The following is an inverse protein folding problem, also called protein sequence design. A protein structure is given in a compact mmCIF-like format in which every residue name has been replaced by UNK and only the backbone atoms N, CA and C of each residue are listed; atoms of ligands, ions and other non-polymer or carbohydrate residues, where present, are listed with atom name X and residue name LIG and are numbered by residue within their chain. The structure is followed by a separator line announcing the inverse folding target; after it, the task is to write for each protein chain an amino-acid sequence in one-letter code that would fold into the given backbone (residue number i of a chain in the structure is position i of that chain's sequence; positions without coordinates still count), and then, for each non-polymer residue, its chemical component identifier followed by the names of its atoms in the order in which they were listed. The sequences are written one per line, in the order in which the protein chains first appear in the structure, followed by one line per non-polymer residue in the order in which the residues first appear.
data_IF_764957418526
#
_entry.id   IF_764957418526
#
_cell.length_a   1.000
_cell.length_b   1.000
_cell.length_c   1.000
_cell.angle_alpha   90.00
_cell.angle_beta   90.00
_cell.angle_gamma   90.00
#
_symmetry.space_group_name_H-M   'P 1'
#
loop_
_entity.id
_entity.type
_entity.pdbx_description
1 polymer ?
#
# COMPACT_ATOMS: atom_id res chain seq x y z
N UNK A 1 -5.50 27.60 -9.05
CA UNK A 1 -6.68 28.70 -8.88
C UNK A 1 -7.99 27.91 -8.20
N UNK A 2 -8.01 29.06 -7.02
CA UNK A 2 -8.57 28.30 -6.24
C UNK A 2 -10.54 28.19 -6.61
N UNK A 3 -10.51 29.28 -7.62
CA UNK A 3 -12.05 29.21 -8.78
C UNK A 3 -11.85 28.02 -9.81
N UNK A 4 -11.03 27.61 -9.71
CA UNK A 4 -11.30 26.30 -11.05
C UNK A 4 -11.30 24.80 -10.55
N UNK A 5 -12.39 24.60 -11.35
CA UNK A 5 -12.73 23.13 -11.18
C UNK A 5 -11.72 22.45 -11.53
N UNK A 6 -11.63 21.73 -10.67
CA UNK A 6 -10.56 20.52 -10.65
C UNK A 6 -11.15 19.30 -10.54
N UNK A 7 -10.50 18.45 -12.09
CA UNK A 7 -10.73 17.03 -12.49
C UNK A 7 -9.21 16.15 -11.71
N UNK A 8 -9.83 15.22 -10.66
CA UNK A 8 -8.77 14.91 -10.17
C UNK A 8 -8.12 13.28 -10.97
N UNK A 9 -8.53 12.71 -11.67
CA UNK A 9 -7.91 11.86 -12.48
C UNK A 9 -8.62 11.08 -13.57
N UNK A 10 -8.56 12.50 -14.51
CA UNK A 10 -9.18 11.71 -16.40
C UNK A 10 -7.81 12.00 -17.43
N UNK A 11 -8.23 10.42 -18.01
CA UNK A 11 -6.74 10.26 -18.84
C UNK A 11 -7.65 9.88 -20.55
N UNK A 12 -6.82 10.53 -21.34
CA UNK A 12 -7.35 10.59 -22.68
C UNK A 12 -7.57 9.54 -23.33
N UNK A 13 -8.32 9.22 -23.85
CA UNK A 13 -8.64 7.95 -24.95
C UNK A 13 -9.45 7.32 -24.15
N UNK A 14 -10.70 6.23 -24.48
CA UNK A 14 -10.90 5.08 -23.91
C UNK A 14 -10.83 3.93 -25.25
N UNK A 15 -10.12 2.75 -25.27
CA UNK A 15 -10.15 1.63 -25.47
C UNK A 15 -11.42 0.55 -25.65
N UNK A 16 -12.02 0.82 -24.94
CA UNK A 16 -13.32 -0.06 -24.33
C UNK A 16 -14.22 -0.39 -25.80
N UNK A 17 -14.41 -1.13 -26.42
CA UNK A 17 -15.31 -1.11 -27.79
C UNK A 17 -16.19 -0.53 -27.39
N UNK A 18 -17.02 -0.63 -25.79
CA UNK A 18 -18.64 0.32 -25.62
C UNK A 18 -18.54 1.52 -25.10
N UNK A 19 -16.81 2.40 -24.81
CA UNK A 19 -16.45 3.11 -25.04
C UNK A 19 -16.07 3.80 -25.69
N UNK A 20 -15.38 3.78 -26.84
CA UNK A 20 -14.54 4.35 -28.05
C UNK A 20 -14.58 5.76 -28.04
N UNK A 21 -16.10 5.98 -28.03
CA UNK A 21 -16.54 7.68 -28.50
C UNK A 21 -16.33 8.15 -27.13
N UNK A 22 -16.10 7.99 -26.11
CA UNK A 22 -15.49 8.96 -25.08
C UNK A 22 -13.58 9.26 -25.22
N UNK A 23 -14.05 10.43 -25.21
CA UNK A 23 -12.83 11.67 -24.80
C UNK A 23 -11.60 10.72 -23.86
N UNK A 24 -12.16 10.23 -22.96
CA UNK A 24 -11.75 10.08 -21.32
C UNK A 24 -12.10 9.08 -21.08
N UNK A 25 -11.16 8.15 -19.97
CA UNK A 25 -11.16 7.54 -19.11
C UNK A 25 -10.82 7.92 -17.60
N UNK A 26 -12.13 7.93 -16.61
CA UNK A 26 -11.73 8.45 -15.26
C UNK A 26 -11.12 7.03 -14.33
N UNK A 27 -10.40 7.17 -13.42
CA UNK A 27 -10.00 6.54 -12.43
C UNK A 27 -10.45 6.92 -11.03
N UNK A 28 -10.96 6.01 -10.09
CA UNK A 28 -10.41 6.79 -8.75
C UNK A 28 -8.88 6.43 -8.22
N UNK A 29 -8.93 7.07 -7.40
CA UNK A 29 -7.36 7.05 -6.81
C UNK A 29 -7.62 7.07 -5.08
N UNK A 30 -7.03 5.99 -4.47
CA UNK A 30 -7.21 5.94 -3.20
C UNK A 30 -6.08 4.88 -2.60
N UNK A 31 -6.13 4.98 -0.96
CA UNK A 31 -5.37 3.88 -0.65
C UNK A 31 -5.83 2.51 -1.39
N UNK A 32 -4.93 1.70 -1.36
CA UNK A 32 -4.88 0.47 -1.61
C UNK A 32 -5.20 -0.71 -0.33
N UNK A 33 -5.17 -0.09 0.55
CA UNK A 33 -5.79 -0.83 1.55
C UNK A 33 -4.20 -2.48 1.65
N UNK A 34 -3.50 -2.63 1.66
CA UNK A 34 -3.00 -3.95 1.08
C UNK A 34 -2.59 -4.59 1.94
N UNK A 35 -2.83 -6.29 1.37
CA UNK A 35 -2.51 -6.97 2.51
C UNK A 35 -1.28 -7.51 3.66
N UNK A 36 -0.28 -6.78 2.79
CA UNK A 36 0.82 -7.31 3.50
C UNK A 36 1.64 -5.21 3.13
N UNK A 37 0.98 -4.23 4.01
CA UNK A 37 0.91 -3.07 4.01
C UNK A 37 2.73 -2.53 4.13
N UNK A 38 3.59 -2.21 3.19
CA UNK A 38 5.20 -1.19 3.42
C UNK A 38 4.49 -0.34 3.86
N UNK A 39 3.67 0.70 4.00
CA UNK A 39 3.82 1.44 4.67
C UNK A 39 3.67 1.21 6.63
N UNK A 40 2.83 0.48 6.76
CA UNK A 40 2.90 -0.13 8.20
C UNK A 40 4.09 -0.93 8.69
N UNK A 41 5.71 -1.51 7.62
CA UNK A 41 6.21 -2.06 7.74
C UNK A 41 6.87 -0.86 8.15
N UNK A 42 7.22 0.15 7.05
CA UNK A 42 8.10 1.17 7.61
C UNK A 42 7.90 1.95 8.45
N UNK A 43 6.64 2.00 9.50
CA UNK A 43 6.47 2.88 10.51
C UNK A 43 6.85 2.19 12.22
N UNK A 44 7.77 3.13 11.90
CA UNK A 44 9.08 2.74 13.01
C UNK A 44 8.53 3.33 14.68
N UNK A 45 7.39 3.79 14.48
CA UNK A 45 6.26 4.03 15.64
C UNK A 45 5.05 3.70 15.55
N UNK A 46 5.15 2.89 14.90
CA UNK A 46 3.34 2.21 14.81
C UNK A 46 2.32 2.62 14.63
N UNK A 47 2.36 3.78 14.44
CA UNK A 47 1.10 5.19 13.77
C UNK A 47 0.46 4.29 12.78
N UNK A 48 1.12 3.84 11.92
CA UNK A 48 0.09 2.80 10.70
C UNK A 48 -0.28 0.98 11.10
N UNK A 49 -1.37 0.90 11.23
CA UNK A 49 -1.52 -0.72 12.02
C UNK A 49 -2.71 -0.90 10.76
N UNK A 50 -2.20 -2.44 10.40
CA UNK A 50 -3.30 -3.20 9.64
C UNK A 50 -4.60 -3.92 10.56
N UNK A 51 -5.55 -3.52 10.01
CA UNK A 51 -6.76 -4.43 11.16
C UNK A 51 -7.36 -6.04 10.56
N UNK A 52 -8.08 -6.84 11.54
CA UNK A 52 -7.68 -7.72 11.01
C UNK A 52 -8.67 -7.85 9.73
N UNK A 53 -9.71 -7.66 9.83
CA UNK A 53 -11.11 -7.16 9.24
C UNK A 53 -10.50 -6.58 7.88
N UNK A 54 -9.22 -5.98 7.52
CA UNK A 54 -8.84 -5.93 6.38
C UNK A 54 -8.44 -3.82 6.20
N UNK A 55 -8.98 -2.56 6.70
CA UNK A 55 -8.44 -1.64 6.67
C UNK A 55 -7.22 -1.61 7.87
N UNK A 56 -5.89 -0.55 6.50
CA UNK A 56 -5.19 0.29 7.41
C UNK A 56 -5.23 1.34 7.94
N UNK A 57 -5.34 1.67 8.96
CA UNK A 57 -5.52 2.49 9.83
C UNK A 57 -4.23 3.79 10.68
N UNK A 58 -4.70 4.85 10.88
CA UNK A 58 -3.77 5.95 11.27
C UNK A 58 -4.00 6.08 12.57
N UNK A 59 -2.93 6.26 13.19
CA UNK A 59 -2.92 6.79 14.68
C UNK A 59 -2.05 8.02 14.68
N UNK A 60 -2.71 9.17 14.39
CA UNK A 60 -2.14 10.87 14.80
C UNK A 60 -1.43 11.22 15.91
N UNK A 61 -1.51 10.23 17.09
CA UNK A 61 -1.13 10.43 18.43
C UNK A 61 0.47 10.20 18.78
N UNK A 62 0.94 9.12 17.99
CA UNK A 62 1.92 8.68 18.39
C UNK A 62 2.72 8.88 16.79
N UNK A 63 2.41 9.55 15.75
CA UNK A 63 2.49 9.90 14.60
C UNK A 63 3.94 11.01 14.80
N UNK A 64 5.80 10.86 14.64
CA UNK A 64 6.25 11.53 14.53
C UNK A 64 6.51 12.54 13.29
N UNK A 65 5.74 11.98 12.07
CA UNK A 65 5.82 12.76 10.84
C UNK A 65 6.94 12.51 10.36
N UNK A 66 7.66 11.31 10.07
CA UNK A 66 9.13 10.87 9.66
C UNK A 66 9.01 10.79 8.29
N UNK A 67 7.86 10.44 7.66
CA UNK A 67 7.47 10.41 6.56
C UNK A 67 8.08 8.95 5.25
N UNK A 68 8.75 8.23 6.16
CA UNK A 68 8.76 7.22 5.92
C UNK A 68 8.23 5.99 5.11
N UNK A 69 6.91 6.40 5.76
CA UNK A 69 5.33 5.34 4.96
C UNK A 69 4.79 5.92 3.70
N UNK A 70 5.49 7.40 3.57
CA UNK A 70 4.76 7.65 2.01
C UNK A 70 6.10 7.02 1.26
N UNK A 71 7.18 7.19 1.48
CA UNK A 71 8.64 6.73 0.49
C UNK A 71 8.53 5.12 0.19
N UNK A 72 7.85 4.61 1.46
CA UNK A 72 8.06 2.56 0.96
C UNK A 72 6.43 2.39 0.52
N UNK A 73 5.42 3.43 -0.07
CA UNK A 73 3.96 2.91 -0.44
C UNK A 73 4.47 2.98 -1.68
N UNK A 74 4.43 2.25 -2.45
CA UNK A 74 4.44 1.50 -3.52
C UNK A 74 3.49 2.13 -4.77
N UNK A 75 2.08 2.59 -3.91
CA UNK A 75 0.97 3.29 -4.49
C UNK A 75 1.14 4.63 -4.70
N UNK A 76 2.08 5.36 -3.77
CA UNK A 76 2.05 7.09 -3.43
C UNK A 76 1.33 7.28 -2.89
N UNK A 77 0.38 7.03 -2.25
CA UNK A 77 -0.47 7.75 -1.62
C UNK A 77 -0.77 8.35 -0.49
N UNK A 78 0.33 8.46 0.58
CA UNK A 78 0.59 8.78 1.52
C UNK A 78 0.84 10.60 1.44
N UNK A 79 -0.16 11.34 1.88
CA UNK A 79 -0.09 12.94 1.57
C UNK A 79 0.33 13.43 3.20
N UNK A 80 1.29 14.27 3.24
CA UNK A 80 1.53 14.92 4.15
C UNK A 80 1.38 16.38 4.46
N UNK A 81 0.99 16.93 5.61
CA UNK A 81 0.79 18.29 5.85
C UNK A 81 1.61 19.27 6.05
N UNK A 82 2.41 19.66 5.07
CA UNK A 82 3.21 20.78 5.41
C UNK A 82 3.05 21.76 5.81
N UNK A 83 1.91 22.40 5.85
CA UNK A 83 1.57 23.81 6.92
C UNK A 83 1.67 23.79 8.14
N UNK A 84 1.52 23.05 8.87
CA UNK A 84 1.67 22.48 10.40
C UNK A 84 2.71 21.61 10.95
N UNK A 85 4.21 22.74 11.32
CA UNK A 85 5.27 21.96 11.79
C UNK A 85 5.43 21.52 13.02
N UNK A 86 4.53 21.26 13.59
CA UNK A 86 4.20 21.34 15.11
C UNK A 86 3.87 20.07 15.08
N UNK A 87 2.68 19.34 14.63
CA UNK A 87 1.61 18.28 15.13
C UNK A 87 1.38 18.07 13.10
N UNK A 88 2.24 17.65 12.26
CA UNK A 88 2.04 17.80 10.76
C UNK A 88 1.08 16.22 11.11
N UNK A 89 0.44 15.91 10.56
CA UNK A 89 -0.56 14.37 10.04
C UNK A 89 0.14 13.96 8.46
N UNK A 90 0.40 12.60 8.32
CA UNK A 90 -0.11 11.84 7.22
C UNK A 90 -1.25 11.83 6.99
N UNK A 91 -2.31 11.96 5.95
CA UNK A 91 -3.47 11.54 5.75
C UNK A 91 -3.18 10.70 4.49
N UNK A 92 -4.55 9.86 3.93
CA UNK A 92 -4.97 8.90 3.16
C UNK A 92 -5.99 8.30 3.36
N UNK A 93 -7.02 7.73 2.62
CA UNK A 93 -8.07 6.87 3.04
C UNK A 93 -8.02 5.91 4.26
N UNK A 94 -9.19 6.17 5.33
CA UNK A 94 -8.98 5.30 6.03
C UNK A 94 -10.53 4.52 6.23
N UNK A 95 -10.38 3.31 4.91
CA UNK A 95 -11.47 2.83 4.80
C UNK A 95 -13.26 3.05 5.06
N UNK A 96 -13.29 3.96 5.74
CA UNK A 96 -14.44 4.70 6.23
C UNK A 96 -14.86 3.79 7.49
N UNK A 97 -13.68 3.35 8.38
CA UNK A 97 -13.94 2.90 9.13
C UNK A 97 -14.64 3.44 10.53
N UNK A 98 -14.61 4.61 10.64
CA UNK A 98 -15.42 5.04 11.37
C UNK A 98 -17.01 5.40 11.50
N UNK A 99 -17.56 5.22 10.09
CA UNK A 99 -18.83 4.95 9.64
C UNK A 99 -19.07 4.08 8.89
N UNK A 100 -18.40 2.65 8.55
CA UNK A 100 -18.49 1.70 7.93
C UNK A 100 -19.11 0.63 8.58
N UNK A 101 -19.45 0.67 9.86
CA UNK A 101 -20.01 0.16 11.00
C UNK A 101 -19.63 -1.37 11.08
N UNK A 102 -18.11 -1.53 11.15
CA UNK A 102 -17.35 -3.29 10.86
C UNK A 102 -18.27 -3.73 9.52
N UNK A 103 -17.59 -3.10 8.89
CA UNK A 103 -18.59 -3.87 6.84
C UNK A 103 -20.28 -3.88 7.02
N UNK A 104 -20.54 -3.72 7.96
CA UNK A 104 -22.45 -3.58 8.01
C UNK A 104 -23.00 -2.09 7.00
N UNK A 105 -21.84 -1.38 6.73
CA UNK A 105 -22.45 -0.36 5.48
C UNK A 105 -21.69 0.03 4.99
N UNK A 106 -21.68 0.25 3.18
CA UNK A 106 -21.04 0.98 2.89
C UNK A 106 -20.17 2.34 2.65
N UNK A 107 -18.98 1.89 2.69
CA UNK A 107 -17.68 3.37 1.87
C UNK A 107 -18.68 4.65 1.86
N UNK A 108 -18.32 5.58 2.04
CA UNK A 108 -19.20 6.98 1.68
C UNK A 108 -18.84 6.49 0.28
N UNK A 109 -17.84 6.75 -0.14
CA UNK A 109 -17.46 6.67 -1.75
C UNK A 109 -18.22 5.67 -2.40
N UNK A 110 -18.77 4.28 -1.82
CA UNK A 110 -19.24 3.33 -2.62
C UNK A 110 -20.84 3.68 -2.46
N UNK A 111 -21.05 4.32 -0.91
CA UNK A 111 -22.75 4.29 -1.02
C UNK A 111 -23.03 5.59 -1.97
N UNK A 112 -21.82 6.35 -2.21
CA UNK A 112 -22.69 7.71 -3.39
C UNK A 112 -22.58 7.42 -4.98
N UNK A 113 -21.78 6.12 -5.09
CA UNK A 113 -21.56 5.86 -6.89
C UNK A 113 -22.95 5.39 -7.56
N UNK A 114 -23.29 6.26 -8.26
CA UNK A 114 -24.89 6.75 -8.76
C UNK A 114 -24.65 5.30 -9.96
N UNK A 115 -23.51 4.89 -10.44
CA UNK A 115 -23.14 4.19 -11.58
C UNK A 115 -23.37 2.52 -11.44
N UNK A 116 -22.83 2.36 -9.65
CA UNK A 116 -22.14 1.08 -8.73
C UNK A 116 -20.56 1.13 -9.22
N UNK A 117 -19.90 1.85 -9.87
CA UNK A 117 -18.66 1.25 -10.36
C UNK A 117 -17.58 1.07 -9.26
N UNK A 118 -17.93 1.69 -7.92
CA UNK A 118 -17.50 1.33 -6.76
C UNK A 118 -18.49 0.07 -5.63
N UNK A 119 -18.18 -1.36 -5.50
CA UNK A 119 -18.98 -1.65 -5.28
C UNK A 119 -17.97 -2.34 -3.59
N UNK A 120 -18.92 -2.30 -2.93
CA UNK A 120 -17.89 -3.07 -1.43
C UNK A 120 -18.45 -4.23 -0.86
N UNK A 121 -18.11 -4.79 -0.21
CA UNK A 121 -17.57 -6.53 0.11
C UNK A 121 -16.37 -6.93 0.92
N UNK A 122 -16.89 -8.45 0.87
CA UNK A 122 -15.36 -9.32 1.32
C UNK A 122 -14.92 -9.44 0.22
N UNK A 123 -13.38 -9.37 0.09
CA UNK A 123 -12.41 -9.43 -0.93
C UNK A 123 -12.36 -10.83 -2.17
N UNK A 124 -12.86 -11.97 -1.62
CA UNK A 124 -13.12 -13.11 -2.05
C UNK A 124 -14.43 -13.10 -2.79
N UNK A 125 -15.28 -12.61 -2.47
CA UNK A 125 -16.62 -12.01 -3.21
C UNK A 125 -16.58 -11.28 -4.28
N UNK A 126 -15.42 -10.41 -3.93
CA UNK A 126 -15.62 -8.45 -4.77
C UNK A 126 -14.22 -9.84 -5.90
N UNK A 127 -13.74 -10.72 -5.97
CA UNK A 127 -12.38 -11.41 -6.92
C UNK A 127 -13.83 -12.08 -7.86
N UNK A 128 -14.66 -13.16 -7.09
CA UNK A 128 -15.53 -13.60 -8.02
C UNK A 128 -16.18 -12.53 -8.64
N UNK A 129 -16.81 -11.59 -8.68
CA UNK A 129 -17.68 -11.21 -8.96
C UNK A 129 -16.87 -10.12 -10.31
N UNK A 130 -15.56 -10.04 -9.53
CA UNK A 130 -14.74 -8.86 -10.94
C UNK A 130 -14.51 -10.04 -12.01
N UNK A 131 -14.07 -11.43 -11.78
CA UNK A 131 -13.91 -12.37 -12.85
C UNK A 131 -15.01 -12.82 -13.47
N UNK A 132 -16.00 -12.84 -12.94
CA UNK A 132 -17.45 -12.69 -13.74
C UNK A 132 -17.65 -11.77 -14.66
N UNK A 133 -17.45 -10.91 -14.34
CA UNK A 133 -17.55 -9.04 -15.11
C UNK A 133 -16.37 -9.01 -16.36
N UNK A 134 -15.38 -9.75 -16.26
CA UNK A 134 -14.06 -9.72 -17.23
C UNK A 134 -15.16 -11.03 -18.12
N UNK A 135 -15.67 -11.95 -18.01
CA UNK A 135 -16.05 -12.83 -18.36
C UNK A 135 -17.08 -12.64 -19.42
N UNK A 136 -18.42 -11.90 -18.90
CA UNK A 136 -19.19 -11.59 -19.78
C UNK A 136 -19.07 -10.33 -20.70
N UNK A 137 -18.07 -9.43 -20.65
CA UNK A 137 -17.67 -8.38 -21.07
C UNK A 137 -16.46 -8.17 -21.26
N UNK A 138 -15.57 -9.37 -22.21
CA UNK A 138 -14.61 -9.40 -22.74
C UNK A 138 -14.06 -8.32 -23.77
N UNK A 139 -15.01 -7.67 -24.12
CA UNK A 139 -14.97 -6.75 -25.26
C UNK A 139 -14.57 -4.99 -24.28
N UNK A 140 -14.72 -4.93 -23.19
CA UNK A 140 -14.73 -4.04 -22.24
C UNK A 140 -13.29 -4.15 -21.27
N UNK A 141 -13.40 -5.54 -20.51
CA UNK A 141 -11.80 -5.92 -19.66
C UNK A 141 -10.99 -5.74 -20.22
N UNK A 142 -9.61 -5.90 -20.04
CA UNK A 142 -8.72 -6.58 -19.94
C UNK A 142 -8.56 -8.33 -18.59
N UNK A 143 -7.99 -9.13 -19.53
CA UNK A 143 -8.07 -9.95 -18.64
C UNK A 143 -7.24 -9.65 -16.98
N UNK A 144 -7.17 -8.94 -16.60
CA UNK A 144 -6.62 -8.28 -15.51
C UNK A 144 -6.93 -7.67 -14.26
N UNK A 145 -6.97 -8.38 -12.82
CA UNK A 145 -7.91 -7.58 -12.03
C UNK A 145 -6.53 -6.80 -11.00
N UNK A 146 -6.59 -6.13 -11.10
CA UNK A 146 -5.33 -4.86 -10.72
C UNK A 146 -5.96 -4.77 -8.64
N UNK A 147 -4.51 -5.10 -8.24
CA UNK A 147 -4.48 -5.39 -7.07
C UNK A 147 -4.95 -7.23 -6.57
N UNK A 148 -4.91 -7.93 -7.42
CA UNK A 148 -5.32 -8.95 -6.99
C UNK A 148 -3.80 -9.83 -6.47
N UNK A 149 -2.62 -9.50 -7.75
CA UNK A 149 -1.24 -9.84 -6.81
C UNK A 149 -0.97 -8.64 -6.40
N UNK A 150 -0.59 -7.86 -6.97
CA UNK A 150 0.38 -6.57 -7.08
C UNK A 150 0.41 -6.35 -5.40
N UNK A 151 2.18 -6.54 -5.03
CA UNK A 151 2.41 -6.14 -3.78
C UNK A 151 1.59 -7.28 -2.72
N UNK A 152 1.99 -8.30 -3.07
CA UNK A 152 1.00 -9.54 -2.19
C UNK A 152 -0.52 -9.43 -2.15
N UNK A 153 -1.35 -8.63 -3.12
CA UNK A 153 -2.73 -8.47 -3.02
C UNK A 153 -3.05 -7.26 -2.14
N UNK A 154 -4.65 -6.45 -2.66
CA UNK A 154 -4.55 -5.61 -1.88
C UNK A 154 -5.95 -5.73 -1.28
N UNK A 155 -6.89 -4.66 -0.98
CA UNK A 155 -8.22 -4.90 -0.95
C UNK A 155 -9.18 -3.73 -1.49
N UNK A 156 -8.69 -3.23 -2.56
CA UNK A 156 -8.92 -1.89 -3.73
C UNK A 156 -8.46 -3.61 -4.56
N UNK A 157 -9.44 -3.77 -5.44
CA UNK A 157 -9.73 -4.11 -7.04
C UNK A 157 -9.75 -2.90 -8.07
N UNK A 158 -9.25 -3.41 -9.14
CA UNK A 158 -10.04 -2.30 -10.31
C UNK A 158 -9.95 -3.56 -11.47
N UNK A 159 -11.31 -3.29 -12.42
CA UNK A 159 -11.26 -3.74 -13.49
C UNK A 159 -11.05 -2.62 -14.70
N UNK A 160 -10.10 -2.50 -15.98
CA UNK A 160 -9.55 -1.52 -16.42
C UNK A 160 -9.78 -2.10 -18.00
N UNK A 161 -10.47 -1.30 -19.32
CA UNK A 161 -10.09 -2.19 -20.24
C UNK A 161 -8.76 -1.31 -20.87
N UNK A 162 -8.43 -0.64 -20.43
CA UNK A 162 -6.86 -0.18 -20.75
C UNK A 162 -5.63 -0.62 -20.02
N UNK A 163 -4.35 -1.26 -20.46
CA UNK A 163 -3.05 -1.16 -19.45
C UNK A 163 -2.91 -0.01 -18.34
N UNK A 164 -3.29 -0.54 -17.46
CA UNK A 164 -3.24 0.15 -16.16
C UNK A 164 -2.19 1.18 -15.90
N UNK A 165 -0.88 1.51 -16.98
CA UNK A 165 -0.05 2.49 -16.64
C UNK A 165 -0.39 3.94 -17.82
N UNK A 166 -1.18 3.48 -18.46
CA UNK A 166 -2.51 4.41 -19.20
C UNK A 166 -2.95 5.42 -18.22
N UNK A 167 -3.61 4.78 -17.52
CA UNK A 167 -4.58 5.51 -16.46
C UNK A 167 -4.24 5.52 -15.19
N UNK A 168 -2.75 6.20 -14.64
CA UNK A 168 -1.64 6.13 -13.56
C UNK A 168 -1.62 5.54 -12.78
N UNK A 169 -1.59 4.05 -13.15
CA UNK A 169 -1.11 2.97 -12.18
C UNK A 169 0.02 3.23 -12.48
N UNK A 170 1.40 2.04 -11.55
CA UNK A 170 2.24 1.55 -11.74
C UNK A 170 2.15 -0.06 -12.19
N UNK A 171 3.25 -0.38 -12.98
CA UNK A 171 3.56 -2.24 -13.28
C UNK A 171 3.98 -2.19 -11.65
N UNK A 172 3.63 -3.27 -10.78
CA UNK A 172 3.82 -3.58 -9.76
C UNK A 172 4.30 -5.15 -9.72
N UNK A 173 5.35 -5.57 -8.28
CA UNK A 173 5.26 -6.96 -8.16
C UNK A 173 4.50 -7.56 -7.47
N UNK A 174 4.54 -8.76 -7.98
CA UNK A 174 3.73 -9.95 -7.32
C UNK A 174 3.74 -10.07 -5.76
N UNK A 175 5.02 -10.16 -5.24
CA UNK A 175 5.41 -9.78 -4.09
C UNK A 175 5.63 -8.68 -2.76
N UNK A 176 4.99 -8.92 -2.03
CA UNK A 176 5.23 -7.41 -1.30
C UNK A 176 6.40 -6.80 -0.72
N UNK A 177 6.94 -6.16 -0.33
CA UNK A 177 8.06 -5.24 -0.11
C UNK A 177 8.49 -5.76 1.21
N UNK A 178 7.62 -5.77 2.16
CA UNK A 178 7.34 -6.12 3.59
C UNK A 178 8.29 -7.43 3.55
N UNK A 179 7.49 -8.87 2.94
CA UNK A 179 7.95 -10.11 2.95
C UNK A 179 9.53 -10.44 2.29
N UNK A 180 9.56 -10.14 1.52
CA UNK A 180 11.83 -9.87 1.05
C UNK A 180 12.36 -9.51 2.21
N UNK A 181 12.17 -7.93 2.74
CA UNK A 181 12.47 -7.22 3.63
C UNK A 181 12.56 -8.75 5.52
N UNK A 182 11.36 -9.61 5.74
CA UNK A 182 11.08 -9.99 6.26
C UNK A 182 12.34 -11.11 6.32
N UNK A 183 12.03 -11.97 5.22
CA UNK A 183 12.89 -13.22 4.73
C UNK A 183 14.08 -13.00 5.18
N UNK A 184 15.03 -11.67 4.52
CA UNK A 184 16.08 -11.33 5.12
C UNK A 184 16.31 -11.35 6.48
N UNK A 185 15.67 -10.59 7.31
CA UNK A 185 15.87 -10.87 8.44
C UNK A 185 15.91 -11.22 9.22
N UNK A 186 15.18 -12.77 9.13
CA UNK A 186 15.02 -13.90 9.70
C UNK A 186 15.87 -14.94 9.22
N UNK A 187 16.86 -14.87 7.86
CA UNK A 187 17.91 -15.32 7.80
C UNK A 187 18.93 -15.12 8.36
N UNK A 188 19.50 -13.56 8.44
CA UNK A 188 20.42 -13.04 8.82
C UNK A 188 20.58 -13.42 10.03
N UNK A 189 19.26 -13.01 11.14
CA UNK A 189 19.13 -13.09 12.65
C UNK A 189 19.14 -15.01 13.26
N UNK A 190 18.80 -16.00 12.02
CA UNK A 190 18.62 -16.57 12.20
C UNK A 190 19.67 -17.48 13.26
N UNK A 191 19.07 -18.19 14.47
CA UNK A 191 20.01 -18.62 15.75
C UNK A 191 20.79 -17.34 16.25
N UNK A 192 21.16 -16.31 16.04
CA UNK A 192 22.11 -15.23 16.51
C UNK A 192 23.23 -15.49 15.95
N UNK A 193 23.16 -15.82 15.11
CA UNK A 193 24.82 -16.32 14.09
C UNK A 193 25.36 -14.93 14.26
N UNK A 194 24.94 -14.52 13.27
CA UNK A 194 25.65 -13.03 13.24
C UNK A 194 25.78 -12.66 14.32
N UNK A 195 24.80 -11.80 14.98
CA UNK A 195 25.69 -11.64 16.78
C UNK A 195 26.75 -12.12 17.87
N UNK A 196 26.03 -13.61 17.51
CA UNK A 196 27.50 -14.67 18.05
C UNK A 196 28.53 -14.43 17.23
N UNK A 197 28.87 -14.36 16.24
CA UNK A 197 30.20 -14.25 15.49
C UNK A 197 30.99 -12.97 15.69
N UNK A 198 29.65 -11.96 15.45
CA UNK A 198 30.37 -10.31 15.48
C UNK A 198 31.11 -10.20 16.98
N UNK A 199 30.40 -10.49 18.27
CA UNK A 199 30.64 -10.30 19.31
C UNK A 199 31.79 -11.12 20.10
N UNK A 200 31.77 -11.93 19.54
CA UNK A 200 32.66 -13.40 19.56
C UNK A 200 34.50 -13.08 18.84
N UNK A 201 34.44 -12.74 17.52
CA UNK A 201 35.52 -11.79 16.92
C UNK A 201 35.51 -10.82 17.79
N UNK A 202 34.73 -9.66 18.20
CA UNK A 202 35.40 -8.24 18.89
C UNK A 202 35.75 -8.91 20.46
N UNK A 203 35.41 -10.02 21.37
CA UNK A 203 36.27 -10.53 22.27
C UNK A 203 37.28 -10.85 21.80
N UNK A 204 37.51 -11.77 20.80
CA UNK A 204 38.75 -12.51 21.19
C UNK A 204 39.64 -11.03 20.30
N UNK A 205 39.51 -10.34 19.66
CA UNK A 205 40.30 -8.66 19.52
C UNK A 205 40.58 -8.33 20.56
N UNK A 206 39.69 -8.12 21.14
CA UNK A 206 40.15 -7.30 22.87
C UNK A 206 40.71 -8.63 23.87
N UNK A 207 40.65 -9.45 24.10
CA UNK A 207 41.73 -10.49 24.40
C UNK A 207 43.29 -10.51 23.90
N UNK A 208 43.21 -10.41 22.81
CA UNK A 208 44.74 -10.99 21.51
C UNK A 208 45.77 -9.20 22.24
N UNK A 209 44.30 -8.15 22.27
CA UNK A 209 45.45 -6.81 22.17
C UNK A 209 45.46 -6.64 23.92
N UNK A 210 44.86 -7.01 24.87
CA UNK A 210 45.23 -7.21 26.03
C UNK A 210 46.33 -7.76 26.66
N UNK A 211 46.39 -9.10 25.75
CA UNK A 211 47.07 -9.74 26.10
C UNK A 211 48.89 -9.38 25.33
N UNK A 212 48.64 -8.89 24.67
CA UNK A 212 49.51 -7.79 23.95
C UNK A 212 50.74 -6.65 24.95
N UNK A 213 49.65 -5.90 25.28
CA UNK A 213 49.96 -5.08 25.91
C UNK A 213 50.68 -5.37 27.53
N UNK A 214 50.02 -6.21 28.15
CA UNK A 214 50.35 -6.72 29.26
C UNK A 214 52.13 -7.84 29.12
N UNK A 215 52.67 -7.66 27.79
CA UNK A 215 53.35 -8.46 27.57
C UNK A 215 54.60 -7.60 26.71
N UNK A 216 54.09 -6.14 26.58
CA UNK A 216 54.94 -4.69 26.82
C UNK A 216 55.31 -4.37 27.58
N UNK A 217 54.72 -3.96 28.63
CA UNK A 217 55.26 -4.07 29.98
C UNK A 217 56.20 -5.15 30.92
#
# INVERSE_FOLDING_TARGET
DENAFTVVNEFPGSQSIAQREKETTTVKIQCMHCLDPSCVSACIVGALKKEEDGPVIYNPSICIGCRYCMVACPFEILAYEYSNPLTPRVRKCQFCVNTNKEGKANPACAASCPTEAIVFGKRGELLELARNRINQKKDQYLNHIYGEYEVGGTSWLYLSGRDITEIGFKKLPKEAPPRLTEKIQHSIFKYGAIPIIFYGLLGAIMAYTNRKNKKGE
#
